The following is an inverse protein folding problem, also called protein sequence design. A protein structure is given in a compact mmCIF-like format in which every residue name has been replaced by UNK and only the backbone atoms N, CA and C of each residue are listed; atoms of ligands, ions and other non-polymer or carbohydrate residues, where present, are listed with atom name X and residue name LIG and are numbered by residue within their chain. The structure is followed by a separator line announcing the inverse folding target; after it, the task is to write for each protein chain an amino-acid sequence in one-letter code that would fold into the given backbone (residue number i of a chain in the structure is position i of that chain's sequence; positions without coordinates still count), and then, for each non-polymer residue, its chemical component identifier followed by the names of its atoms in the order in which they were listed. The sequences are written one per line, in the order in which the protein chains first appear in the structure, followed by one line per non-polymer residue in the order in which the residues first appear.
data_IF_694016296079
#
_entry.id   IF_694016296079
#
_cell.length_a   1.000
_cell.length_b   1.000
_cell.length_c   1.000
_cell.angle_alpha   90.00
_cell.angle_beta   90.00
_cell.angle_gamma   90.00
#
_symmetry.space_group_name_H-M   'P 1'
#
loop_
_entity.id
_entity.type
_entity.pdbx_description
1 polymer ?
#
# COMPACT_ATOMS: atom_id res chain seq x y z
N UNK A 1 11.47 -12.79 15.76
CA UNK A 1 12.41 -12.31 14.48
C UNK A 1 11.88 -11.24 14.17
N UNK A 2 12.60 -10.24 13.56
CA UNK A 2 12.39 -9.02 12.69
C UNK A 2 12.76 -9.23 11.53
N UNK A 3 11.34 -9.73 10.69
CA UNK A 3 11.10 -9.92 8.91
C UNK A 3 10.73 -8.08 9.22
N UNK A 4 10.42 -7.03 9.87
CA UNK A 4 10.32 -5.95 9.35
C UNK A 4 11.36 -5.36 8.37
N UNK A 5 12.53 -5.57 9.65
CA UNK A 5 13.36 -4.49 8.93
C UNK A 5 14.28 -4.95 7.83
N UNK A 6 14.43 -6.24 7.32
CA UNK A 6 14.76 -6.92 6.16
C UNK A 6 13.86 -6.72 4.76
N UNK A 7 12.53 -6.15 4.89
CA UNK A 7 12.07 -6.16 3.44
C UNK A 7 12.37 -4.48 2.78
N UNK A 8 12.06 -3.60 4.03
CA UNK A 8 12.63 -2.36 3.91
C UNK A 8 13.85 -1.91 2.98
N UNK A 9 14.36 -2.61 3.41
CA UNK A 9 16.26 -2.56 2.73
C UNK A 9 16.24 -2.90 1.59
N UNK A 10 15.13 -4.39 1.19
CA UNK A 10 14.97 -4.70 -0.32
C UNK A 10 14.69 -3.62 -1.05
N UNK A 11 13.31 -3.25 -1.16
CA UNK A 11 12.58 -2.31 -1.60
C UNK A 11 13.79 -1.31 -2.10
N UNK A 12 13.89 -0.76 -1.09
CA UNK A 12 14.50 0.58 -0.90
C UNK A 12 15.80 0.09 -2.00
N UNK A 13 17.12 -0.84 -1.89
CA UNK A 13 17.58 -1.59 -2.88
C UNK A 13 17.67 -1.30 -4.17
N UNK A 14 16.45 -2.09 -4.62
CA UNK A 14 16.06 -1.76 -6.23
C UNK A 14 15.36 -0.41 -6.94
N UNK A 15 15.06 0.27 -5.82
CA UNK A 15 14.51 1.33 -6.33
C UNK A 15 15.75 2.36 -6.33
N UNK A 16 17.29 2.62 -5.22
CA UNK A 16 18.04 2.63 -5.50
C UNK A 16 19.03 1.94 -6.81
N UNK A 17 19.08 1.10 -6.99
CA UNK A 17 19.41 0.49 -8.40
C UNK A 17 19.04 1.08 -9.50
N UNK A 18 17.59 1.41 -10.01
CA UNK A 18 16.77 2.20 -11.04
C UNK A 18 17.41 3.55 -10.70
N UNK A 19 17.60 4.20 -9.67
CA UNK A 19 18.09 4.88 -9.42
C UNK A 19 19.72 5.53 -10.21
N UNK A 20 20.47 4.52 -9.59
CA UNK A 20 21.96 4.42 -10.03
C UNK A 20 21.68 4.20 -11.92
N UNK A 21 20.85 3.64 -12.58
CA UNK A 21 20.94 3.42 -14.00
C UNK A 21 20.96 4.50 -14.62
N UNK A 22 19.87 5.54 -13.74
CA UNK A 22 19.68 6.93 -14.75
C UNK A 22 18.21 6.62 -15.80
N UNK A 23 18.07 5.95 -15.70
CA UNK A 23 17.02 5.37 -16.82
C UNK A 23 15.77 6.03 -16.83
N UNK A 24 15.24 6.66 -15.38
CA UNK A 24 13.97 7.48 -15.56
C UNK A 24 14.57 9.02 -15.29
N UNK A 25 15.83 9.47 -15.06
CA UNK A 25 16.82 10.71 -14.54
C UNK A 25 16.00 11.56 -15.55
N UNK A 26 14.67 13.04 -14.87
CA UNK A 26 13.82 13.77 -15.59
C UNK A 26 12.71 13.32 -16.35
N UNK A 27 12.53 11.74 -15.91
CA UNK A 27 10.85 11.55 -16.42
C UNK A 27 10.22 11.88 -15.32
N UNK A 28 8.93 13.19 -15.75
CA UNK A 28 7.66 13.06 -15.31
C UNK A 28 6.87 12.33 -14.98
N UNK A 29 6.10 11.63 -13.90
CA UNK A 29 4.87 10.90 -13.69
C UNK A 29 3.96 11.71 -13.19
N UNK A 30 2.88 11.89 -13.50
CA UNK A 30 1.92 12.21 -12.40
C UNK A 30 1.61 11.20 -12.17
N UNK A 31 1.48 11.36 -10.65
CA UNK A 31 0.43 10.43 -9.65
C UNK A 31 -1.10 10.36 -9.47
N UNK A 32 -1.76 9.75 -10.05
CA UNK A 32 -3.31 10.08 -10.10
C UNK A 32 -3.67 9.44 -8.95
N UNK A 33 -5.04 9.13 -9.18
CA UNK A 33 -6.54 8.64 -7.85
C UNK A 33 -5.64 7.05 -7.62
N UNK A 34 -5.15 6.69 -6.46
CA UNK A 34 -5.46 5.34 -5.71
C UNK A 34 -6.79 4.68 -5.31
N UNK A 35 -7.48 3.92 -5.70
CA UNK A 35 -8.50 3.76 -5.87
C UNK A 35 -8.75 2.56 -4.56
N UNK A 36 -9.78 2.58 -3.49
CA UNK A 36 -10.48 1.51 -2.94
C UNK A 36 -11.33 1.10 -3.72
N UNK A 37 -10.97 -0.52 -4.30
CA UNK A 37 -11.55 -1.05 -5.22
C UNK A 37 -12.53 -2.61 -4.43
N UNK A 38 -12.05 -2.49 -2.91
CA UNK A 38 -12.49 -3.62 -2.55
C UNK A 38 -13.92 -3.98 -2.17
N UNK A 39 -14.16 -2.67 -2.05
CA UNK A 39 -16.05 -2.68 -1.29
C UNK A 39 -16.02 -2.64 0.43
N UNK A 40 -14.76 -2.92 0.92
CA UNK A 40 -14.99 -3.41 2.60
C UNK A 40 -14.91 -2.24 3.08
N UNK A 41 -16.18 -1.87 4.01
CA UNK A 41 -16.24 -1.04 4.93
C UNK A 41 -16.11 -1.80 6.23
N UNK A 42 -15.63 -0.37 7.51
CA UNK A 42 -15.19 -0.85 8.69
C UNK A 42 -17.08 -0.60 9.30
N UNK A 43 -17.79 -1.96 8.81
CA UNK A 43 -18.88 -1.67 9.91
C UNK A 43 -18.94 -2.66 11.19
N UNK A 44 -18.18 -1.84 12.38
CA UNK A 44 -18.59 -1.87 13.50
C UNK A 44 -19.59 -1.98 14.68
N UNK A 45 -20.43 -0.80 13.80
CA UNK A 45 -21.86 -0.38 14.30
C UNK A 45 -22.75 -0.14 12.79
N UNK A 46 -24.29 0.13 13.12
CA UNK A 46 -25.08 0.36 12.55
C UNK A 46 -24.84 1.78 11.92
N UNK A 47 -24.76 2.07 10.95
CA UNK A 47 -24.21 3.88 10.63
C UNK A 47 -22.95 3.92 10.56
N UNK A 48 -22.27 3.44 10.75
CA UNK A 48 -20.67 3.61 10.68
C UNK A 48 -20.34 3.65 8.82
N UNK A 49 -19.79 4.50 8.30
CA UNK A 49 -18.83 5.11 6.89
C UNK A 49 -17.14 4.58 7.15
N UNK A 50 -16.56 4.00 8.08
CA UNK A 50 -14.89 3.55 7.97
C UNK A 50 -14.53 3.07 7.07
N UNK A 51 -13.47 2.66 6.41
CA UNK A 51 -13.13 2.24 5.28
C UNK A 51 -11.66 1.41 6.29
N UNK A 52 -11.64 0.18 5.50
CA UNK A 52 -10.65 -1.18 5.95
C UNK A 52 -9.20 -0.81 5.18
N UNK A 53 -9.63 0.51 4.66
CA UNK A 53 -7.96 0.64 3.85
C UNK A 53 -7.83 2.07 3.63
N UNK A 54 -6.39 2.51 4.03
CA UNK A 54 -6.29 3.89 4.19
C UNK A 54 -6.49 4.28 2.91
N UNK A 55 -7.35 5.79 2.59
CA UNK A 55 -8.09 6.53 2.03
C UNK A 55 -7.09 7.74 1.44
N UNK A 56 -6.36 8.28 0.06
CA UNK A 56 -5.29 9.21 0.11
C UNK A 56 -4.09 8.66 0.06
N UNK A 57 -3.23 8.08 0.82
CA UNK A 57 -1.92 7.94 1.79
C UNK A 57 -1.21 7.00 0.24
N UNK A 58 -2.08 6.19 -0.19
CA UNK A 58 -1.21 5.32 -1.12
C UNK A 58 -0.47 6.05 -1.97
N UNK A 59 -1.11 7.48 -2.69
CA UNK A 59 -0.30 8.01 -3.55
C UNK A 59 0.67 8.37 -3.36
N UNK A 60 1.11 8.86 -2.12
CA UNK A 60 2.23 9.46 -0.96
C UNK A 60 3.32 8.18 -1.65
N UNK A 61 2.64 7.02 -1.22
CA UNK A 61 4.16 5.92 -1.58
C UNK A 61 4.15 5.49 -2.57
N UNK A 62 3.70 5.57 -3.77
CA UNK A 62 4.00 5.61 -5.13
C UNK A 62 4.63 6.77 -5.62
N UNK A 63 4.19 8.04 -5.08
CA UNK A 63 4.82 9.66 -5.26
C UNK A 63 6.49 9.21 -4.52
N UNK A 64 6.81 8.84 -3.29
CA UNK A 64 7.87 8.17 -2.84
C UNK A 64 8.83 7.53 -3.51
N UNK A 65 8.16 6.17 -4.20
CA UNK A 65 9.32 4.93 -5.22
C UNK A 65 9.22 5.91 -6.18
N UNK A 66 8.45 6.78 -6.96
CA UNK A 66 9.13 7.15 -8.02
C UNK A 66 10.44 8.25 -7.72
N UNK A 67 10.33 8.73 -6.67
CA UNK A 67 11.48 9.83 -6.24
C UNK A 67 12.49 9.05 -5.67
N UNK A 68 12.34 7.86 -5.06
CA UNK A 68 13.40 7.13 -4.72
C UNK A 68 14.39 6.83 -5.90
N UNK A 69 13.33 6.00 -6.88
CA UNK A 69 14.11 5.34 -8.28
C UNK A 69 14.70 6.63 -9.16
N UNK A 70 14.41 7.59 -8.93
CA UNK A 70 15.39 9.00 -9.46
C UNK A 70 14.49 9.82 -10.21
N UNK A 71 13.39 9.36 -10.23
CA UNK A 71 12.51 10.33 -11.93
C UNK A 71 11.63 11.13 -10.81
N UNK A 72 10.75 12.66 -11.50
CA UNK A 72 9.97 13.23 -10.80
C UNK A 72 8.64 13.07 -10.66
N UNK A 73 8.27 12.84 -9.29
CA UNK A 73 6.82 12.62 -9.40
C UNK A 73 6.04 13.60 -8.82
N UNK A 74 4.86 13.86 -9.55
CA UNK A 74 3.91 15.43 -9.82
C UNK A 74 2.82 14.73 -9.19
N UNK A 75 1.95 15.07 -8.00
CA UNK A 75 0.83 15.16 -6.99
C UNK A 75 0.04 15.71 -7.80
N UNK A 76 -0.77 14.42 -9.00
CA UNK A 76 -2.30 14.81 -9.20
C UNK A 76 -3.28 14.73 -8.37
N UNK A 77 -2.97 13.84 -7.30
CA UNK A 77 -4.09 12.95 -6.30
C UNK A 77 -4.85 14.36 -5.75
N UNK A 78 -4.00 15.17 -5.43
CA UNK A 78 -4.74 16.12 -4.71
C UNK A 78 -4.96 17.49 -5.89
N UNK A 79 -5.50 17.48 -6.81
CA UNK A 79 -5.96 18.43 -7.66
C UNK A 79 -6.36 19.78 -6.84
N UNK A 80 -7.21 19.74 -5.73
CA UNK A 80 -8.00 20.58 -5.40
C UNK A 80 -6.90 21.65 -4.61
N UNK A 81 -5.77 21.15 -3.98
CA UNK A 81 -5.05 22.36 -3.51
C UNK A 81 -4.82 23.25 -4.91
N UNK A 82 -4.29 23.21 -6.15
CA UNK A 82 -4.44 24.07 -7.58
C UNK A 82 -5.67 24.42 -7.12
N UNK A 83 -6.76 23.89 -7.92
CA UNK A 83 -7.98 24.69 -7.86
C UNK A 83 -8.38 25.83 -6.51
N UNK A 84 -8.48 25.30 -5.19
CA UNK A 84 -8.33 26.34 -4.61
C UNK A 84 -7.26 27.59 -4.28
N UNK A 85 -5.73 27.29 -4.95
CA UNK A 85 -5.25 28.17 -4.56
C UNK A 85 -5.58 29.20 -6.09
N UNK A 86 -5.52 28.96 -7.12
CA UNK A 86 -6.68 29.83 -7.77
C UNK A 86 -7.65 30.38 -7.89
N UNK A 87 -8.67 29.96 -6.35
CA UNK A 87 -10.10 30.26 -5.97
C UNK A 87 -8.97 31.57 -5.67
N UNK A 88 -8.26 31.52 -4.13
CA UNK A 88 -8.13 32.35 -3.23
C UNK A 88 -6.82 33.49 -4.18
N UNK A 89 -6.26 32.86 -4.93
CA UNK A 89 -5.05 33.52 -5.59
C UNK A 89 -5.66 34.59 -6.47
N UNK A 90 -6.74 34.84 -7.29
CA UNK A 90 -7.40 35.63 -8.30
C UNK A 90 -6.09 34.96 -9.78
N UNK A 91 -6.94 36.09 -10.70
CA UNK A 91 -6.18 36.04 -12.20
C UNK A 91 -4.71 35.73 -12.02
N UNK A 92 -3.95 36.30 -11.19
CA UNK A 92 -2.48 36.50 -11.61
C UNK A 92 -1.92 34.46 -11.19
N UNK A 93 -2.66 34.29 -9.96
CA UNK A 93 -2.05 32.58 -9.42
C UNK A 93 -3.18 31.99 -10.83
N UNK A 94 -4.29 32.26 -11.24
CA UNK A 94 -4.21 31.07 -12.04
C UNK A 94 -3.51 30.95 -13.27
N UNK A 95 -3.32 31.61 -13.85
CA UNK A 95 -2.10 32.13 -14.56
C UNK A 95 -0.75 31.54 -14.56
N UNK A 96 -0.15 31.48 -13.23
CA UNK A 96 0.73 31.01 -12.97
C UNK A 96 0.76 29.66 -12.56
N UNK A 97 -0.44 29.09 -12.12
CA UNK A 97 -0.48 27.58 -12.18
C UNK A 97 -0.74 26.88 -13.29
N UNK A 98 -1.26 27.68 -14.61
CA UNK A 98 -1.90 27.24 -15.55
C UNK A 98 -0.51 26.76 -16.44
N UNK A 99 0.16 27.95 -16.41
CA UNK A 99 2.27 27.69 -17.00
C UNK A 99 2.79 26.87 -16.27
N UNK A 100 2.84 26.53 -14.82
CA UNK A 100 3.25 25.28 -14.35
C UNK A 100 2.79 24.34 -14.78
N UNK A 101 1.92 24.10 -15.22
CA UNK A 101 0.87 22.34 -15.21
C UNK A 101 1.14 22.46 -16.64
N UNK A 102 1.72 23.30 -17.98
CA UNK A 102 2.08 23.36 -19.03
C UNK A 102 3.60 22.92 -19.12
N UNK A 103 4.43 23.65 -18.32
CA UNK A 103 5.57 23.54 -18.06
C UNK A 103 5.85 21.80 -17.83
N UNK A 104 5.27 21.00 -16.75
CA UNK A 104 5.44 20.17 -15.89
C UNK A 104 4.57 19.00 -16.49
N UNK A 105 4.56 19.14 -17.59
CA UNK A 105 3.61 18.20 -18.01
C UNK A 105 4.19 16.86 -18.40
N UNK A 106 3.15 15.57 -17.53
CA UNK A 106 3.71 14.37 -17.45
C UNK A 106 4.12 13.52 -18.77
N UNK A 107 5.15 13.05 -18.79
CA UNK A 107 5.77 11.59 -19.51
C UNK A 107 4.53 10.31 -19.57
N UNK A 108 4.29 10.66 -18.26
CA UNK A 108 3.17 9.07 -18.07
C UNK A 108 2.83 9.61 -16.94
N UNK A 109 1.23 8.44 -16.79
CA UNK A 109 0.64 8.43 -15.23
C UNK A 109 0.56 7.40 -14.90
N UNK A 110 0.71 7.13 -13.50
CA UNK A 110 0.52 6.12 -13.04
C UNK A 110 -0.50 6.37 -12.28
N UNK A 111 -1.17 5.46 -12.02
CA UNK A 111 -2.69 5.20 -11.25
C UNK A 111 -2.66 3.53 -10.80
N UNK A 112 -3.26 3.23 -9.63
CA UNK A 112 -3.72 2.02 -8.93
C UNK A 112 -4.66 1.97 -7.89
N UNK A 113 -4.77 0.97 -8.07
CA UNK A 113 -6.14 0.24 -6.62
C UNK A 113 -6.21 -0.52 -5.91
N UNK A 114 -6.57 -0.93 -4.61
CA UNK A 114 -6.63 -2.05 -3.97
C UNK A 114 -7.96 -2.84 -4.70
N UNK A 115 -7.41 -3.98 -4.88
CA UNK A 115 -8.55 -4.58 -5.71
C UNK A 115 -9.59 -5.92 -5.42
N UNK A 116 -8.93 -6.28 -4.33
CA UNK A 116 -9.37 -7.39 -3.47
C UNK A 116 -8.77 -7.17 -1.48
N UNK A 117 -9.90 -7.30 -0.57
CA UNK A 117 -9.06 -7.38 0.95
C UNK A 117 -10.32 -8.97 1.18
N UNK A 118 -9.53 -9.79 1.31
CA UNK A 118 -10.36 -11.14 1.96
C UNK A 118 -9.73 -11.24 3.53
N UNK A 119 -10.29 -11.72 4.15
CA UNK A 119 -10.72 -11.80 5.48
C UNK A 119 -10.58 -13.96 5.44
N UNK A 120 -8.88 -14.08 5.59
CA UNK A 120 -9.31 -15.61 5.66
C UNK A 120 -9.05 -16.30 7.85
N UNK A 121 -10.22 -16.29 8.27
CA UNK A 121 -10.32 -17.35 9.33
C UNK A 121 -9.15 -18.00 9.42
N UNK A 122 -8.15 -18.19 11.25
CA UNK A 122 -7.90 -19.52 11.06
C UNK A 122 -7.86 -20.15 12.43
N UNK A 123 -7.08 -20.56 12.71
CA UNK A 123 -7.06 -21.54 13.84
C UNK A 123 -7.56 -20.97 15.17
N UNK A 124 -8.55 -21.50 15.80
CA UNK A 124 -8.56 -21.22 17.13
C UNK A 124 -8.27 -22.69 17.80
N UNK A 125 -7.36 -22.42 18.77
CA UNK A 125 -7.12 -23.28 19.75
C UNK A 125 -7.53 -22.90 21.09
N UNK A 126 -8.71 -23.89 21.52
CA UNK A 126 -8.80 -23.34 23.14
C UNK A 126 -8.99 -24.52 24.07
N UNK A 127 -7.64 -24.64 24.99
CA UNK A 127 -7.74 -25.85 25.72
C UNK A 127 -7.80 -25.52 27.51
N UNK A 128 -8.97 -25.91 27.66
CA UNK A 128 -9.25 -25.95 29.65
C UNK A 128 -9.18 -26.84 30.14
N UNK A 129 -8.68 -26.47 31.43
CA UNK A 129 -8.69 -27.71 32.40
C UNK A 129 -9.46 -27.03 33.94
N UNK A 130 -10.32 -27.62 34.17
CA UNK A 130 -11.63 -26.95 35.42
C UNK A 130 -11.41 -25.66 35.18
N UNK A 131 -11.60 -25.23 33.93
CA UNK A 131 -12.09 -23.93 33.40
C UNK A 131 -11.40 -22.69 33.19
N UNK A 132 -10.02 -23.51 33.75
CA UNK A 132 -8.59 -22.48 32.78
C UNK A 132 -7.69 -23.08 31.80
N UNK A 133 -7.60 -22.35 31.21
CA UNK A 133 -6.39 -22.89 29.99
C UNK A 133 -6.18 -21.96 28.82
N UNK A 134 -4.69 -21.77 28.00
CA UNK A 134 -4.44 -21.61 27.17
C UNK A 134 -5.24 -21.08 26.05
N UNK A 135 -5.66 -19.57 25.40
CA UNK A 135 -6.50 -19.93 24.09
C UNK A 135 -5.39 -19.54 23.35
N UNK A 136 -5.22 -19.60 21.57
CA UNK A 136 -4.69 -18.95 20.62
C UNK A 136 -5.65 -18.95 19.67
N UNK A 137 -5.45 -17.53 18.96
CA UNK A 137 -6.93 -17.35 17.68
C UNK A 137 -5.57 -16.50 16.62
N UNK A 138 -5.59 -16.91 15.33
CA UNK A 138 -4.70 -16.90 14.42
C UNK A 138 -5.74 -16.38 13.09
N UNK A 139 -5.60 -15.03 12.43
CA UNK A 139 -6.49 -15.22 11.48
C UNK A 139 -5.49 -14.03 10.38
N UNK A 140 -5.82 -13.88 9.09
CA UNK A 140 -5.45 -13.59 8.25
C UNK A 140 -6.23 -12.59 7.18
N UNK A 141 -5.62 -11.63 7.07
CA UNK A 141 -6.06 -10.70 5.83
C UNK A 141 -5.50 -10.89 4.39
N UNK A 142 -5.88 -11.05 2.79
CA UNK A 142 -5.11 -10.92 2.41
C UNK A 142 -5.45 -9.21 1.31
N UNK A 143 -4.61 -8.67 0.79
CA UNK A 143 -4.92 -7.38 0.13
C UNK A 143 -4.63 -7.80 -1.44
N UNK A 144 -5.15 -7.40 -2.48
CA UNK A 144 -4.68 -7.44 -4.13
C UNK A 144 -4.28 -5.94 -4.16
N UNK A 145 -3.42 -5.65 -4.82
CA UNK A 145 -3.16 -4.10 -5.51
C UNK A 145 -3.17 -4.70 -7.27
N UNK A 146 -3.47 -3.15 -7.62
CA UNK A 146 -3.05 -3.30 -9.11
C UNK A 146 -2.62 -1.56 -9.31
N UNK A 147 -1.44 -1.46 -10.09
CA UNK A 147 -1.23 -0.27 -10.69
C UNK A 147 -0.62 -0.37 -12.46
N UNK A 148 -0.79 0.69 -12.89
CA UNK A 148 -1.03 1.07 -14.91
C UNK A 148 -0.04 2.18 -14.78
N UNK A 149 0.72 2.20 -15.83
CA UNK A 149 1.63 3.50 -15.97
C UNK A 149 0.54 3.66 -17.52
N UNK A 150 0.25 4.38 -18.15
CA UNK A 150 -0.23 4.99 -18.82
C UNK A 150 0.38 6.38 -19.78
N UNK A 151 -0.17 6.90 -20.96
CA UNK A 151 0.50 8.06 -21.22
C UNK A 151 -0.77 8.66 -21.35
N UNK A 152 -0.32 10.16 -21.03
CA UNK A 152 -1.51 11.41 -20.65
C UNK A 152 -2.12 11.71 -22.40
N UNK A 153 -3.23 11.90 -22.43
CA UNK A 153 -4.13 12.15 -23.30
C UNK A 153 -4.75 11.04 -23.75
N UNK A 154 -4.10 10.18 -24.19
CA UNK A 154 -4.63 9.12 -25.05
C UNK A 154 -5.10 7.64 -24.06
N UNK A 155 -4.88 7.82 -23.01
CA UNK A 155 -4.60 6.61 -21.96
C UNK A 155 -4.23 5.38 -22.37
N UNK A 156 -3.17 5.19 -23.09
CA UNK A 156 -3.05 4.29 -23.75
C UNK A 156 -2.04 3.08 -22.70
N UNK A 157 -2.54 2.21 -22.54
CA UNK A 157 -1.69 1.22 -21.39
C UNK A 157 -0.27 1.09 -22.13
N UNK A 158 1.27 1.41 -20.75
CA UNK A 158 2.27 0.68 -21.41
C UNK A 158 2.73 -0.12 -20.70
N UNK A 159 2.37 -0.25 -18.95
CA UNK A 159 2.63 -1.51 -18.54
C UNK A 159 1.83 -1.34 -17.50
N UNK A 160 1.35 -2.70 -16.25
CA UNK A 160 0.72 -2.75 -15.93
C UNK A 160 1.57 -3.94 -14.25
N UNK A 161 1.14 -3.92 -13.01
CA UNK A 161 1.64 -4.59 -11.90
C UNK A 161 0.92 -4.88 -11.03
N UNK A 162 0.32 -6.13 -10.81
CA UNK A 162 -0.34 -6.55 -9.74
C UNK A 162 0.14 -7.59 -8.42
N UNK A 163 0.14 -7.28 -7.49
CA UNK A 163 0.51 -8.18 -5.77
C UNK A 163 -0.86 -8.46 -5.52
N UNK A 164 -0.13 -9.47 -4.27
CA UNK A 164 -1.04 -9.98 -3.15
C UNK A 164 -0.14 -10.01 -1.61
N UNK A 165 -0.10 -9.34 -0.72
CA UNK A 165 0.25 -9.47 0.05
C UNK A 165 -0.77 -9.79 1.34
N UNK A 166 -0.55 -10.92 2.02
CA UNK A 166 -1.09 -11.98 3.02
C UNK A 166 -0.66 -10.95 4.38
N UNK A 167 -1.62 -10.47 5.29
CA UNK A 167 -1.16 -10.00 6.79
C UNK A 167 -1.62 -10.96 7.49
N UNK A 168 -0.65 -11.24 8.92
CA UNK A 168 -1.59 -12.29 9.91
C UNK A 168 -1.41 -11.60 10.89
N UNK A 169 -2.85 -11.63 11.31
CA UNK A 169 -2.91 -11.76 13.00
C UNK A 169 -2.52 -12.80 14.08
N UNK A 170 -2.02 -12.64 15.38
CA UNK A 170 -2.14 -13.73 16.12
C UNK A 170 -2.28 -13.40 17.37
N UNK A 171 -3.05 -13.73 18.53
CA UNK A 171 -3.57 -13.62 19.47
C UNK A 171 -3.26 -14.61 20.15
N UNK A 172 -2.85 -14.91 21.59
CA UNK A 172 -2.43 -15.63 22.43
C UNK A 172 -2.60 -15.18 23.85
N UNK A 173 -3.47 -16.06 24.60
CA UNK A 173 -3.89 -15.88 25.88
C UNK A 173 -4.07 -16.76 26.75
N UNK A 174 -4.36 -16.60 28.29
CA UNK A 174 -4.95 -17.38 29.02
C UNK A 174 -6.43 -17.15 29.50
N UNK A 175 -6.92 -17.59 29.58
CA UNK A 175 -8.84 -17.44 29.85
C UNK A 175 -9.24 -18.56 30.77
N UNK A 176 -10.19 -17.50 31.94
CA UNK A 176 -10.42 -18.69 32.82
C UNK A 176 -12.12 -18.16 33.35
N UNK A 177 -12.55 -19.29 33.74
CA UNK A 177 -13.78 -18.93 34.51
C UNK A 177 -14.48 -19.73 36.00
N UNK A 178 -14.90 -19.29 36.48
CA UNK A 178 -15.56 -20.31 37.63
C UNK A 178 -16.94 -19.70 38.22
N UNK A 179 -17.79 -21.01 38.12
CA UNK A 179 -19.15 -20.34 38.30
C UNK A 179 -19.20 -20.37 40.02
N UNK A 180 -20.00 -19.36 40.62
CA UNK A 180 -20.11 -19.34 41.94
C UNK A 180 -21.92 -19.22 42.51
N UNK A 181 -22.03 -20.59 42.56
CA UNK A 181 -23.57 -20.13 42.84
C UNK A 181 -24.25 -20.33 41.07
N UNK A 182 -24.80 -19.26 40.85
CA UNK A 182 -25.64 -19.23 39.43
C UNK A 182 -25.06 -18.17 38.96
N UNK A 183 -24.10 -17.80 39.60
CA UNK A 183 -23.17 -16.57 38.76
C UNK A 183 -22.16 -17.05 38.03
N UNK A 184 -21.84 -16.51 36.63
CA UNK A 184 -20.23 -17.18 35.55
C UNK A 184 -19.44 -15.66 36.11
N UNK A 185 -18.18 -15.99 36.94
CA UNK A 185 -17.31 -15.12 36.72
C UNK A 185 -15.88 -15.57 35.64
N UNK A 186 -15.71 -14.33 34.35
CA UNK A 186 -14.36 -14.86 33.74
C UNK A 186 -13.77 -13.88 33.96
N UNK A 187 -12.46 -14.40 33.19
CA UNK A 187 -11.03 -13.05 33.16
C UNK A 187 -10.50 -13.85 32.13
N UNK A 188 -10.06 -13.06 31.12
CA UNK A 188 -8.90 -13.38 30.64
C UNK A 188 -7.97 -12.18 30.32
N UNK A 189 -6.45 -12.87 30.20
CA UNK A 189 -5.86 -12.07 29.64
C UNK A 189 -5.28 -12.47 28.40
N UNK A 190 -5.02 -11.07 27.25
CA UNK A 190 -4.62 -11.43 26.07
C UNK A 190 -3.12 -10.83 25.33
N UNK A 191 -2.20 -10.90 24.87
CA UNK A 191 -1.88 -10.41 23.87
C UNK A 191 -2.10 -10.69 22.18
N UNK A 192 -1.80 -9.46 21.65
CA UNK A 192 -2.20 -9.57 20.61
C UNK A 192 -1.00 -9.18 19.48
N UNK A 193 -0.65 -9.94 18.62
CA UNK A 193 0.87 -8.96 17.69
C UNK A 193 0.22 -9.30 16.19
N UNK A 194 -0.18 -8.07 15.64
CA UNK A 194 -0.85 -7.48 14.43
C UNK A 194 0.44 -6.91 13.84
N UNK A 195 0.26 -7.23 12.40
CA UNK A 195 1.51 -6.68 11.52
C UNK A 195 0.90 -5.19 11.22
N UNK A 196 1.34 -3.89 11.39
CA UNK A 196 1.36 -2.84 10.99
C UNK A 196 0.87 -2.44 9.47
N UNK A 197 -0.27 -2.14 9.51
CA UNK A 197 -0.83 -1.87 8.18
C UNK A 197 -0.41 -1.06 7.60
N UNK A 198 0.53 -0.09 7.77
CA UNK A 198 0.88 1.21 6.96
C UNK A 198 1.89 1.48 6.13
N UNK A 199 2.82 0.81 7.11
CA UNK A 199 4.22 0.36 6.31
C UNK A 199 4.81 -0.83 5.49
N UNK A 200 4.92 -1.96 6.26
CA UNK A 200 5.19 -3.28 5.65
C UNK A 200 4.00 -3.66 4.96
N UNK A 201 2.74 -3.70 4.79
CA UNK A 201 1.63 -3.92 4.09
C UNK A 201 1.21 -3.60 2.91
N UNK A 202 1.24 -2.04 3.36
CA UNK A 202 0.56 -1.40 1.97
C UNK A 202 2.15 -0.63 0.96
N UNK A 203 3.09 0.04 2.16
CA UNK A 203 4.20 1.30 1.29
C UNK A 203 5.01 0.20 0.55
N UNK A 204 5.32 -1.37 1.00
CA UNK A 204 6.89 -2.17 0.72
C UNK A 204 5.68 -2.43 -0.86
N UNK A 205 4.63 -3.27 -0.58
CA UNK A 205 3.98 -4.02 -2.44
C UNK A 205 4.05 -3.14 -3.34
N UNK A 206 3.19 -1.49 -2.72
CA UNK A 206 3.09 -0.44 -3.79
C UNK A 206 4.15 0.53 -4.57
N UNK A 207 5.62 0.41 -3.80
CA UNK A 207 6.79 0.24 -3.77
C UNK A 207 7.15 -0.41 -5.37
N UNK A 208 7.31 -1.45 -4.62
CA UNK A 208 7.59 -2.85 -5.59
C UNK A 208 6.91 -2.86 -6.75
N UNK A 209 5.80 -2.73 -6.78
CA UNK A 209 4.91 -2.39 -7.84
C UNK A 209 5.68 -0.91 -9.09
N UNK A 210 5.93 -0.20 -8.57
CA UNK A 210 6.31 1.00 -9.10
C UNK A 210 7.49 0.33 -9.96
N UNK A 211 8.54 -0.29 -8.88
CA UNK A 211 9.74 -0.31 -9.40
C UNK A 211 9.78 -1.59 -10.88
N UNK A 212 8.42 -2.38 -10.27
CA UNK A 212 7.96 -3.26 -11.40
C UNK A 212 7.56 -2.98 -13.21
N UNK A 213 6.89 -2.04 -12.62
CA UNK A 213 6.11 -0.51 -13.58
C UNK A 213 7.23 -0.13 -14.69
N UNK A 214 8.58 0.40 -13.98
CA UNK A 214 9.54 0.87 -14.76
C UNK A 214 10.54 -0.10 -15.06
N UNK A 215 10.50 -0.68 -14.91
CA UNK A 215 11.40 -2.12 -15.32
C UNK A 215 10.93 -2.90 -16.46
N UNK A 216 9.38 -3.14 -16.56
CA UNK A 216 8.88 -2.86 -17.62
C UNK A 216 8.59 -2.09 -19.08
N UNK A 217 9.27 -1.08 -18.72
CA UNK A 217 8.59 0.39 -19.49
C UNK A 217 10.15 0.85 -19.63
N UNK A 218 10.92 0.44 -19.09
CA UNK A 218 12.23 1.57 -19.93
C UNK A 218 13.33 0.13 -19.45
N UNK A 219 13.89 -0.09 -20.98
CA UNK A 219 14.72 -1.15 -20.92
C UNK A 219 16.25 -1.29 -20.39
N UNK A 220 16.54 0.55 -20.34
CA UNK A 220 17.62 0.24 -19.32
C UNK A 220 17.71 -0.02 -17.78
N UNK A 221 16.67 0.62 -17.49
CA UNK A 221 15.94 -0.40 -15.57
C UNK A 221 16.36 -1.64 -15.97
N UNK A 222 15.59 -2.38 -16.68
CA UNK A 222 15.50 -4.39 -16.75
C UNK A 222 16.57 -4.38 -17.02
N UNK A 223 17.63 -4.03 -18.03
CA UNK A 223 18.64 -4.52 -18.20
C UNK A 223 20.06 -4.30 -17.01
N UNK A 224 19.77 -3.20 -15.77
CA UNK A 224 21.32 -2.53 -14.86
C UNK A 224 20.08 -3.80 -13.41
N UNK A 225 18.71 -3.83 -13.30
CA UNK A 225 18.31 -4.08 -11.71
C UNK A 225 16.73 -5.27 -12.34
N UNK A 226 16.54 -5.57 -13.45
CA UNK A 226 16.22 -6.58 -13.61
C UNK A 226 15.90 -8.29 -12.65
N UNK A 227 18.02 -8.53 -12.58
CA UNK A 227 17.68 -9.87 -11.62
C UNK A 227 17.70 -9.74 -10.71
N UNK A 228 18.02 -8.05 -9.94
CA UNK A 228 17.42 -8.30 -8.58
C UNK A 228 15.88 -8.08 -8.20
N UNK A 229 15.59 -7.53 -9.34
CA UNK A 229 13.95 -7.77 -8.53
C UNK A 229 13.23 -8.98 -9.30
N UNK A 230 13.76 -9.53 -9.65
CA UNK A 230 13.44 -11.40 -9.97
C UNK A 230 13.43 -12.26 -8.60
N UNK A 231 14.49 -11.25 -8.15
CA UNK A 231 14.96 -12.39 -6.35
C UNK A 231 13.85 -11.79 -5.85
N UNK A 232 13.48 -10.62 -5.98
CA UNK A 232 12.24 -10.00 -4.78
C UNK A 232 11.02 -10.38 -4.57
N UNK A 233 11.11 -11.33 -6.42
CA UNK A 233 9.31 -11.46 -6.92
C UNK A 233 9.19 -13.11 -6.38
N UNK A 234 8.08 -13.23 -5.24
CA UNK A 234 8.15 -14.67 -4.75
C UNK A 234 7.82 -15.37 -6.41
N UNK A 235 8.75 -16.57 -6.54
CA UNK A 235 8.62 -17.65 -7.67
C UNK A 235 7.30 -17.88 -7.79
N UNK A 236 6.11 -17.97 -8.85
CA UNK A 236 4.82 -17.28 -9.25
C UNK A 236 4.44 -19.07 -8.91
#
# INVERSE_FOLDING_TARGET
MPIVETHKTEVGDILACIKKSGAINGIRFAVALWADGTGQTNAVADGMTGTKLPQGTSATYVSGAIRDAGGIALNRYENNTNASLANFGGAPVQEAIAKSIQRDYPHYVVTGMFTSLDFTGGKTVDVRVAGVGPMANTRAARVGFSTELVTPGSGRLVADSKMSRVMRFKEIGIGGGIIIGNTLATGQVMKSDQQMLQAESLEDPISLMVADLILQSFPKAQSACGSQFGKLMPSA
#
